data_IF_847248601065
#
_entry.id   IF_847248601065
#
_cell.length_a   1.000
_cell.length_b   1.000
_cell.length_c   1.000
_cell.angle_alpha   90.00
_cell.angle_beta   90.00
_cell.angle_gamma   90.00
#
_symmetry.space_group_name_H-M   'P 1'
#
loop_
_entity.id
_entity.type
_entity.pdbx_description
1 polymer ?
#
# COMPACT_ATOMS: atom_id res chain seq x y z
N UNK A 1 -64.24 19.32 4.84
CA UNK A 1 -63.88 20.35 4.41
C UNK A 1 -62.34 19.95 4.38
N UNK A 2 -62.30 19.84 3.14
CA UNK A 2 -61.63 19.99 1.25
C UNK A 2 -61.31 21.68 1.49
N UNK A 3 -60.07 21.66 1.05
CA UNK A 3 -59.48 21.75 -0.68
C UNK A 3 -58.10 21.59 -0.31
N UNK A 4 -57.35 20.36 -0.77
CA UNK A 4 -57.06 20.45 -2.19
C UNK A 4 -56.53 21.97 -2.71
N UNK A 5 -55.73 21.94 -3.23
CA UNK A 5 -54.44 22.59 -4.65
C UNK A 5 -53.57 22.25 -4.97
N UNK A 6 -53.56 21.89 -6.17
CA UNK A 6 -52.60 21.01 -7.02
C UNK A 6 -52.24 22.25 -7.95
N UNK A 7 -50.62 22.20 -8.27
CA UNK A 7 -50.17 22.86 -9.80
C UNK A 7 -48.89 22.24 -9.34
N UNK A 8 -47.99 22.53 -10.30
CA UNK A 8 -47.93 22.05 -11.97
C UNK A 8 -46.88 21.71 -12.43
N UNK A 9 -46.43 20.78 -13.16
CA UNK A 9 -44.51 20.79 -13.83
C UNK A 9 -44.39 22.07 -14.96
N UNK A 10 -42.80 22.28 -14.83
CA UNK A 10 -42.26 22.36 -15.93
C UNK A 10 -40.57 22.21 -15.61
N UNK A 11 -40.17 21.05 -16.03
CA UNK A 11 -39.48 20.69 -17.26
C UNK A 11 -38.88 21.93 -18.13
N UNK A 12 -37.44 21.37 -18.09
CA UNK A 12 -36.37 22.59 -18.27
C UNK A 12 -35.45 21.11 -18.93
N UNK A 13 -35.89 21.03 -20.27
CA UNK A 13 -35.17 21.03 -21.42
C UNK A 13 -33.83 21.67 -21.88
N UNK A 14 -32.76 21.43 -21.86
CA UNK A 14 -31.69 21.77 -22.52
C UNK A 14 -31.37 21.10 -23.38
N UNK A 15 -31.52 21.41 -24.82
CA UNK A 15 -31.38 21.16 -25.65
C UNK A 15 -30.47 21.36 -26.77
N UNK A 16 -29.67 20.50 -26.92
CA UNK A 16 -28.71 20.23 -28.02
C UNK A 16 -28.20 21.74 -28.08
N UNK A 17 -26.21 21.18 -28.33
CA UNK A 17 -25.75 22.02 -29.84
C UNK A 17 -24.22 21.52 -29.72
N UNK A 18 -24.13 20.10 -30.16
CA UNK A 18 -22.65 19.75 -30.77
C UNK A 18 -22.57 19.20 -31.94
N UNK A 19 -22.26 19.25 -33.00
CA UNK A 19 -22.23 18.59 -34.35
C UNK A 19 -21.45 17.05 -34.04
N UNK A 20 -21.42 16.56 -34.93
CA UNK A 20 -20.94 15.10 -35.36
C UNK A 20 -19.01 15.20 -35.64
N UNK A 21 -18.41 14.43 -35.29
CA UNK A 21 -17.03 13.93 -36.06
C UNK A 21 -17.55 12.31 -36.39
N UNK A 22 -17.47 12.15 -37.60
CA UNK A 22 -17.53 10.54 -38.09
C UNK A 22 -16.39 9.60 -37.54
N UNK A 23 -16.46 9.26 -36.88
CA UNK A 23 -15.18 8.15 -36.27
C UNK A 23 -15.04 6.56 -37.90
N UNK A 24 -14.25 7.00 -38.62
CA UNK A 24 -13.93 6.22 -39.48
C UNK A 24 -13.04 5.33 -39.72
N UNK A 25 -13.08 4.09 -39.80
CA UNK A 25 -12.05 2.87 -39.55
C UNK A 25 -11.44 1.81 -39.09
N UNK A 26 -12.05 0.71 -38.50
CA UNK A 26 -11.43 -0.23 -37.72
C UNK A 26 -12.32 -1.36 -38.54
N UNK A 27 -11.60 -1.88 -39.61
CA UNK A 27 -12.10 -3.24 -40.26
C UNK A 27 -12.80 -4.06 -39.43
N UNK A 28 -14.02 -4.59 -39.03
CA UNK A 28 -14.56 -5.81 -39.02
C UNK A 28 -13.53 -7.16 -39.70
N UNK A 29 -13.15 -7.86 -38.99
CA UNK A 29 -13.07 -8.92 -39.49
C UNK A 29 -13.95 -9.89 -38.63
N UNK A 30 -14.72 -10.28 -39.58
CA UNK A 30 -16.20 -11.45 -39.40
C UNK A 30 -15.14 -12.56 -39.78
N UNK A 31 -15.27 -13.47 -38.09
CA UNK A 31 -14.46 -14.44 -37.77
C UNK A 31 -16.41 -15.34 -37.78
N UNK A 32 -16.58 -15.78 -38.85
CA UNK A 32 -17.57 -17.08 -38.84
C UNK A 32 -17.56 -18.02 -38.23
N UNK A 33 -18.26 -18.13 -37.17
CA UNK A 33 -18.50 -19.77 -36.07
C UNK A 33 -19.03 -20.97 -36.90
N UNK A 34 -18.40 -21.94 -37.62
CA UNK A 34 -19.00 -22.78 -38.48
C UNK A 34 -19.83 -23.66 -37.11
N UNK A 35 -20.69 -23.65 -37.41
CA UNK A 35 -21.53 -24.60 -36.35
C UNK A 35 -21.46 -26.18 -37.00
N UNK A 36 -20.79 -27.04 -36.39
CA UNK A 36 -20.61 -28.51 -36.47
C UNK A 36 -21.56 -29.38 -35.90
N UNK A 37 -22.74 -29.45 -36.84
CA UNK A 37 -24.23 -30.25 -36.18
C UNK A 37 -23.30 -31.71 -36.88
N UNK A 38 -22.80 -32.11 -35.80
CA UNK A 38 -23.07 -34.04 -36.05
C UNK A 38 -23.99 -34.55 -35.32
N UNK A 39 -24.35 -35.45 -36.14
CA UNK A 39 -25.52 -35.82 -36.14
C UNK A 39 -25.11 -37.25 -35.00
N UNK A 40 -25.61 -37.57 -33.75
CA UNK A 40 -26.10 -38.55 -32.80
C UNK A 40 -26.67 -39.46 -33.21
N UNK A 41 -26.69 -40.38 -33.17
CA UNK A 41 -27.81 -41.92 -34.30
C UNK A 41 -27.82 -42.29 -32.53
N UNK A 42 -29.74 -42.57 -32.28
CA UNK A 42 -30.03 -42.98 -31.28
C UNK A 42 -30.37 -44.42 -31.78
N UNK A 43 -29.77 -45.92 -30.93
CA UNK A 43 -30.34 -46.38 -30.66
C UNK A 43 -29.44 -47.80 -30.05
N UNK A 44 -30.29 -48.59 -28.94
CA UNK A 44 -29.60 -49.69 -28.53
C UNK A 44 -29.29 -50.07 -26.98
N UNK A 45 -30.22 -50.12 -26.12
CA UNK A 45 -30.18 -50.92 -25.19
C UNK A 45 -29.04 -52.10 -25.01
N UNK A 46 -28.02 -51.71 -24.38
CA UNK A 46 -27.55 -53.09 -23.59
C UNK A 46 -27.12 -52.18 -22.10
N UNK A 47 -27.86 -53.31 -21.21
CA UNK A 47 -27.91 -53.70 -19.86
C UNK A 47 -26.75 -54.41 -18.98
N UNK A 48 -25.70 -53.73 -19.16
CA UNK A 48 -24.39 -54.24 -18.90
C UNK A 48 -23.99 -53.69 -17.64
N UNK A 49 -24.63 -54.58 -16.51
CA UNK A 49 -24.48 -54.03 -14.90
C UNK A 49 -22.94 -54.59 -14.68
N UNK A 50 -22.05 -53.63 -15.30
CA UNK A 50 -20.48 -53.09 -14.67
C UNK A 50 -20.09 -51.76 -14.31
N UNK A 51 -20.50 -51.34 -13.26
CA UNK A 51 -19.90 -50.61 -12.29
C UNK A 51 -18.12 -49.74 -12.94
N UNK A 52 -18.38 -49.07 -13.91
CA UNK A 52 -17.22 -48.35 -13.74
C UNK A 52 -16.92 -48.05 -12.75
N UNK A 53 -15.90 -48.36 -11.86
CA UNK A 53 -14.98 -47.69 -11.03
C UNK A 53 -14.44 -46.68 -11.15
N UNK A 54 -14.84 -45.42 -10.79
CA UNK A 54 -14.38 -44.15 -11.45
C UNK A 54 -13.17 -43.80 -10.76
N UNK A 55 -12.23 -44.33 -11.68
CA UNK A 55 -10.36 -43.82 -11.55
C UNK A 55 -10.28 -42.89 -10.69
N UNK A 56 -10.29 -43.04 -9.62
CA UNK A 56 -9.61 -42.17 -9.08
C UNK A 56 -8.97 -40.50 -9.61
N UNK A 57 -9.35 -39.23 -9.28
CA UNK A 57 -8.86 -38.39 -10.27
C UNK A 57 -7.61 -38.58 -9.76
N UNK A 58 -6.80 -38.86 -10.49
CA UNK A 58 -5.21 -38.18 -10.11
C UNK A 58 -4.99 -37.00 -10.12
N UNK A 59 -4.33 -36.69 -8.66
CA UNK A 59 -4.83 -34.90 -8.28
C UNK A 59 -3.26 -34.70 -9.03
N UNK A 60 -4.11 -33.55 -10.35
CA UNK A 60 -3.46 -32.75 -11.49
C UNK A 60 -2.32 -32.27 -10.15
N UNK A 61 -0.91 -32.93 -10.38
CA UNK A 61 -0.44 -31.75 -10.30
C UNK A 61 0.12 -30.61 -10.84
N UNK A 62 -0.67 -29.59 -10.30
CA UNK A 62 -1.10 -28.65 -10.75
C UNK A 62 0.59 -27.87 -11.48
N UNK A 63 1.15 -27.70 -12.53
CA UNK A 63 2.32 -27.27 -13.05
C UNK A 63 2.96 -25.88 -12.26
N UNK A 64 3.86 -26.64 -11.70
CA UNK A 64 4.88 -25.88 -10.76
C UNK A 64 5.58 -26.53 -11.08
N UNK A 65 6.91 -25.99 -12.24
CA UNK A 65 8.26 -26.12 -12.65
C UNK A 65 8.83 -25.03 -11.73
N UNK A 66 8.78 -23.97 -11.56
CA UNK A 66 9.39 -22.78 -10.84
C UNK A 66 9.08 -22.93 -9.45
N UNK A 67 10.52 -22.18 -9.03
CA UNK A 67 11.38 -22.36 -7.67
C UNK A 67 9.98 -21.67 -6.67
N UNK A 68 9.99 -22.07 -5.29
CA UNK A 68 9.03 -21.47 -4.47
C UNK A 68 10.16 -20.51 -3.61
N UNK A 69 9.78 -19.63 -3.38
CA UNK A 69 10.93 -18.78 -2.49
C UNK A 69 9.90 -18.13 -1.42
N UNK A 70 10.39 -18.52 0.01
CA UNK A 70 9.27 -17.75 1.00
C UNK A 70 9.40 -16.05 1.08
N UNK A 71 9.20 -15.20 2.01
CA UNK A 71 9.73 -14.14 1.95
C UNK A 71 9.24 -14.21 3.35
N UNK A 72 9.74 -13.93 4.86
CA UNK A 72 9.69 -13.78 5.97
C UNK A 72 10.04 -12.50 6.98
N UNK A 73 9.40 -11.65 8.24
CA UNK A 73 9.77 -10.78 8.47
C UNK A 73 9.74 -10.80 10.14
N UNK A 74 10.65 -10.67 10.60
CA UNK A 74 10.99 -10.64 11.73
C UNK A 74 11.23 -9.19 12.47
N UNK A 75 9.77 -8.90 13.26
CA UNK A 75 9.83 -7.57 13.34
C UNK A 75 10.11 -8.18 15.30
N UNK A 76 10.85 -6.60 16.01
CA UNK A 76 10.63 -6.73 17.61
C UNK A 76 9.74 -6.83 18.04
N UNK A 77 8.72 -6.78 17.53
CA UNK A 77 7.43 -7.64 18.66
C UNK A 77 6.85 -9.06 18.02
N UNK A 78 7.47 -9.42 17.01
CA UNK A 78 6.99 -10.45 16.40
C UNK A 78 7.36 -11.78 17.76
N UNK A 79 6.16 -12.52 18.45
CA UNK A 79 6.54 -13.23 19.74
C UNK A 79 7.11 -14.52 18.83
N UNK A 80 7.00 -15.52 17.72
CA UNK A 80 7.16 -16.55 17.32
C UNK A 80 7.82 -16.37 15.70
N UNK A 81 9.14 -16.40 15.38
CA UNK A 81 9.20 -15.88 13.93
C UNK A 81 9.55 -17.43 13.53
N UNK A 82 9.59 -18.19 14.42
CA UNK A 82 10.31 -19.95 14.05
C UNK A 82 8.50 -20.61 13.50
N UNK A 83 7.26 -20.02 13.93
CA UNK A 83 6.07 -20.67 13.25
C UNK A 83 5.73 -19.95 11.35
N UNK A 84 6.52 -18.90 11.42
CA UNK A 84 6.35 -18.38 9.98
C UNK A 84 7.78 -18.99 9.22
N UNK A 85 8.49 -19.58 9.59
CA UNK A 85 9.71 -20.33 9.08
C UNK A 85 9.06 -21.78 8.63
N UNK A 86 8.51 -22.34 9.77
CA UNK A 86 7.61 -23.50 9.50
C UNK A 86 6.54 -23.39 8.57
N UNK A 87 5.71 -22.21 8.68
CA UNK A 87 4.85 -22.48 7.62
C UNK A 87 5.40 -22.65 6.07
N UNK A 88 6.60 -21.58 6.16
CA UNK A 88 7.04 -21.39 4.37
C UNK A 88 7.49 -22.38 3.89
N UNK A 89 8.46 -23.33 4.72
CA UNK A 89 8.65 -24.35 4.88
C UNK A 89 7.51 -25.70 4.20
N UNK A 90 6.71 -25.60 5.00
CA UNK A 90 5.32 -26.72 4.67
C UNK A 90 4.97 -26.30 3.69
N UNK A 91 4.92 -24.92 2.88
CA UNK A 91 4.34 -24.30 1.76
C UNK A 91 5.47 -24.62 0.53
N UNK A 92 6.53 -25.66 1.26
CA UNK A 92 7.29 -25.99 0.00
C UNK A 92 8.26 -25.18 -0.55
N UNK A 93 8.58 -23.82 0.11
CA UNK A 93 9.57 -23.29 -0.08
C UNK A 93 10.94 -23.76 0.18
N UNK A 94 12.20 -23.73 -1.21
CA UNK A 94 13.14 -23.85 -1.27
C UNK A 94 14.07 -22.91 -0.79
N UNK A 95 14.08 -21.99 -0.38
CA UNK A 95 15.06 -20.49 -0.54
C UNK A 95 13.58 -19.28 0.88
N UNK A 96 14.30 -19.35 1.58
CA UNK A 96 13.63 -18.22 2.47
C UNK A 96 14.52 -17.26 3.16
N UNK A 97 14.10 -15.89 2.94
CA UNK A 97 14.55 -14.85 2.83
C UNK A 97 14.01 -13.71 4.32
N UNK A 98 14.35 -13.51 5.31
CA UNK A 98 14.22 -13.18 6.38
C UNK A 98 14.48 -11.95 6.34
N UNK A 99 13.67 -10.72 6.47
CA UNK A 99 13.97 -9.20 6.92
C UNK A 99 14.18 -9.15 8.79
N UNK A 100 14.68 -9.12 9.05
CA UNK A 100 14.99 -8.25 10.23
C UNK A 100 14.49 -7.18 10.69
N UNK A 101 13.71 -6.51 10.85
CA UNK A 101 12.89 -4.88 11.26
C UNK A 101 13.28 -4.87 12.73
N UNK A 102 14.40 -4.28 12.20
CA UNK A 102 14.68 -3.33 13.77
C UNK A 102 14.58 -1.94 13.69
N UNK A 103 13.32 -1.24 14.11
CA UNK A 103 12.31 -0.18 14.24
C UNK A 103 12.08 0.29 12.99
N UNK A 104 12.12 1.81 12.75
CA UNK A 104 11.24 2.42 11.32
C UNK A 104 12.25 2.24 10.04
N UNK A 105 12.88 2.00 10.05
CA UNK A 105 14.19 1.10 8.89
C UNK A 105 13.03 1.12 7.55
N UNK A 106 12.84 1.48 6.34
CA UNK A 106 12.06 1.44 5.44
C UNK A 106 12.42 0.45 4.15
N UNK A 107 14.54 0.03 4.76
CA UNK A 107 15.25 -0.68 3.73
C UNK A 107 14.75 -2.32 4.16
N UNK A 108 14.34 -2.88 2.92
CA UNK A 108 13.85 -4.52 2.73
C UNK A 108 14.64 -5.60 2.26
N UNK A 109 16.97 -5.27 2.68
CA UNK A 109 17.17 -6.13 1.69
C UNK A 109 17.09 -7.26 1.75
N UNK A 110 16.58 -8.62 2.30
CA UNK A 110 15.84 -9.05 1.79
C UNK A 110 14.69 -9.76 0.94
N UNK A 111 13.97 -9.06 1.05
CA UNK A 111 13.27 -8.89 -0.02
C UNK A 111 13.33 -8.46 -1.32
N UNK A 112 14.19 -7.59 -1.27
CA UNK A 112 15.07 -6.81 -2.94
C UNK A 112 15.72 -8.24 -3.25
N UNK A 113 16.31 -8.90 -2.18
CA UNK A 113 16.96 -10.08 -2.54
C UNK A 113 16.26 -11.34 -3.33
N UNK A 114 15.25 -11.60 -2.51
CA UNK A 114 14.35 -12.52 -2.79
C UNK A 114 13.21 -12.02 -4.44
N UNK A 115 13.35 -10.95 -4.80
CA UNK A 115 12.99 -10.35 -6.38
C UNK A 115 13.85 -10.25 -7.43
N UNK A 116 15.34 -10.09 -6.97
CA UNK A 116 16.21 -10.61 -7.56
C UNK A 116 17.04 -12.41 -8.15
N UNK A 117 16.27 -13.02 -7.21
CA UNK A 117 16.33 -14.34 -7.25
C UNK A 117 15.18 -14.66 -8.08
N UNK A 118 14.34 -14.11 -7.72
CA UNK A 118 12.87 -14.84 -8.74
C UNK A 118 13.07 -14.71 -10.29
N UNK A 119 12.89 -15.84 -11.28
CA UNK A 119 12.61 -15.88 -12.28
C UNK A 119 10.84 -16.18 -12.87
N UNK A 120 10.89 -15.99 -14.70
CA UNK A 120 9.88 -16.46 -14.60
C UNK A 120 8.88 -17.49 -14.42
N UNK A 121 8.34 -17.95 -14.12
CA UNK A 121 7.62 -19.16 -13.44
C UNK A 121 7.49 -19.33 -11.97
N UNK A 122 8.89 -18.66 -11.14
CA UNK A 122 8.86 -19.01 -9.65
C UNK A 122 7.39 -18.69 -8.89
N UNK A 123 7.48 -18.99 -7.70
CA UNK A 123 6.18 -17.99 -6.92
C UNK A 123 7.24 -17.18 -5.49
N UNK A 124 6.64 -15.99 -5.35
CA UNK A 124 7.10 -15.56 -3.89
C UNK A 124 5.99 -16.25 -2.97
N UNK A 125 6.46 -16.59 -1.94
CA UNK A 125 5.42 -17.35 -0.78
C UNK A 125 5.78 -16.37 0.12
N UNK A 126 4.69 -15.74 1.14
CA UNK A 126 4.45 -14.99 2.09
C UNK A 126 3.42 -15.71 3.09
N UNK A 127 3.60 -15.73 4.30
CA UNK A 127 2.17 -16.14 5.31
C UNK A 127 1.20 -15.53 5.54
N UNK A 128 1.56 -13.66 5.34
CA UNK A 128 0.78 -12.93 5.48
C UNK A 128 1.37 -11.78 4.51
N UNK A 129 0.14 -11.43 4.34
CA UNK A 129 0.38 -9.67 3.37
C UNK A 129 1.00 -8.62 3.94
N UNK A 130 1.04 -8.54 5.24
CA UNK A 130 1.68 -7.72 5.71
C UNK A 130 3.77 -7.70 5.97
N UNK A 131 3.72 -8.61 5.24
CA UNK A 131 5.18 -9.11 5.44
C UNK A 131 5.86 -9.05 4.53
N UNK A 132 4.73 -8.38 2.79
CA UNK A 132 5.33 -7.94 1.71
C UNK A 132 5.20 -6.19 1.46
N UNK A 133 4.50 -5.57 2.08
CA UNK A 133 4.46 -4.36 2.16
C UNK A 133 3.43 -3.36 3.22
N UNK A 134 4.09 -2.06 3.37
CA UNK A 134 3.54 -0.79 4.41
C UNK A 134 2.38 -0.57 4.24
N UNK A 135 2.44 -0.04 3.15
CA UNK A 135 0.66 0.04 2.14
C UNK A 135 0.37 -1.12 1.47
N UNK A 136 -1.00 -0.97 1.23
CA UNK A 136 -1.59 -1.64 0.07
C UNK A 136 -1.70 -1.34 -1.17
N UNK A 137 -1.35 -0.50 -1.43
CA UNK A 137 -0.26 0.69 -2.75
C UNK A 137 0.40 0.14 -3.16
N UNK A 138 1.77 -0.28 -2.00
CA UNK A 138 2.93 -0.75 -2.61
C UNK A 138 2.77 -2.32 -2.46
N UNK A 139 1.54 -3.20 -2.48
CA UNK A 139 1.73 -4.55 -2.80
C UNK A 139 0.53 -5.08 -4.03
N UNK A 140 0.08 -3.77 -3.99
CA UNK A 140 -0.25 -4.15 -5.72
C UNK A 140 0.48 -3.57 -6.37
N UNK A 141 1.37 -2.86 -6.64
CA UNK A 141 2.62 -2.07 -7.62
C UNK A 141 3.14 -3.46 -7.48
N UNK A 142 3.55 -4.07 -6.37
CA UNK A 142 4.14 -5.01 -6.21
C UNK A 142 4.12 -6.33 -7.24
N UNK A 143 2.88 -6.99 -7.09
CA UNK A 143 2.07 -7.47 -7.53
C UNK A 143 1.85 -7.30 -8.86
N UNK A 144 1.52 -6.08 -9.25
CA UNK A 144 1.42 -5.93 -10.96
C UNK A 144 2.73 -6.06 -11.72
N UNK A 145 4.10 -5.77 -10.79
CA UNK A 145 5.70 -5.68 -11.14
C UNK A 145 5.86 -7.62 -11.66
N UNK A 146 5.50 -8.63 -10.16
CA UNK A 146 5.58 -9.78 -9.95
C UNK A 146 4.93 -10.48 -11.32
N UNK A 147 3.82 -10.07 -11.62
CA UNK A 147 3.17 -10.42 -12.98
C UNK A 147 3.66 -10.06 -14.46
N UNK A 148 3.99 -9.04 -14.30
CA UNK A 148 4.83 -8.49 -15.70
C UNK A 148 6.11 -9.53 -15.86
N UNK A 149 6.57 -10.19 -14.50
CA UNK A 149 7.89 -10.81 -14.77
C UNK A 149 7.43 -12.56 -14.84
N UNK A 150 6.45 -12.55 -14.89
CA UNK A 150 5.89 -13.66 -15.11
C UNK A 150 5.86 -14.55 -13.51
N UNK A 151 6.22 -14.05 -12.41
CA UNK A 151 6.38 -14.10 -10.93
C UNK A 151 4.98 -14.46 -10.12
N UNK A 152 5.07 -15.29 -10.00
CA UNK A 152 3.47 -15.16 -8.88
C UNK A 152 3.59 -15.19 -7.77
N UNK A 153 2.58 -14.54 -7.17
CA UNK A 153 2.81 -14.42 -5.26
C UNK A 153 1.25 -15.13 -4.86
N UNK A 154 2.08 -15.60 -3.64
CA UNK A 154 1.61 -16.62 -2.92
C UNK A 154 0.97 -16.65 -1.39
N UNK A 155 -0.22 -16.32 -0.83
CA UNK A 155 0.11 -15.57 0.02
C UNK A 155 -0.92 -16.81 1.35
N UNK A 156 -0.13 -17.57 2.36
CA UNK A 156 -0.65 -18.80 2.86
C UNK A 156 -2.36 -18.51 3.91
N UNK A 157 -1.75 -17.09 4.37
CA UNK A 157 -2.95 -17.07 5.58
C UNK A 157 -4.51 -16.80 5.04
N UNK A 158 -4.26 -16.02 3.60
CA UNK A 158 -5.46 -15.43 2.67
C UNK A 158 -5.80 -16.16 2.09
N UNK A 159 -5.33 -17.05 1.73
CA UNK A 159 -5.12 -18.47 0.82
C UNK A 159 -5.20 -18.03 -0.70
N UNK A 160 -4.26 -16.59 -0.96
CA UNK A 160 -4.76 -16.09 -2.24
C UNK A 160 -3.45 -16.41 -3.07
N UNK A 161 -3.60 -17.01 -4.16
CA UNK A 161 -2.46 -17.48 -5.04
C UNK A 161 -2.92 -16.34 -6.61
N UNK A 162 -1.85 -15.68 -7.01
CA UNK A 162 -2.49 -15.09 -8.30
C UNK A 162 -1.81 -15.91 -9.44
N UNK A 163 -0.92 -17.04 -9.91
CA UNK A 163 -1.26 -18.08 -10.74
C UNK A 163 -2.88 -17.99 -11.14
N UNK A 164 -3.82 -18.12 -10.27
CA UNK A 164 -4.62 -18.11 -10.96
C UNK A 164 -5.50 -16.87 -11.00
N UNK A 165 -6.73 -16.90 -11.87
CA UNK A 165 -7.38 -15.85 -12.65
C UNK A 165 -8.07 -15.58 -11.67
N UNK A 166 -9.28 -16.17 -10.56
CA UNK A 166 -9.60 -16.16 -9.33
C UNK A 166 -8.89 -15.33 -8.11
N UNK A 167 -7.18 -16.10 -8.08
CA UNK A 167 -6.72 -15.31 -6.94
C UNK A 167 -6.07 -14.18 -7.45
N UNK A 168 -5.66 -13.70 -8.88
CA UNK A 168 -5.75 -12.31 -9.06
C UNK A 168 -6.76 -11.26 -9.01
N UNK A 169 -7.84 -11.90 -9.22
CA UNK A 169 -9.05 -10.93 -8.86
C UNK A 169 -9.30 -10.69 -7.68
N UNK A 170 -9.33 -11.65 -6.68
CA UNK A 170 -9.15 -11.85 -5.29
C UNK A 170 -8.38 -10.99 -4.81
N UNK A 171 -7.26 -10.47 -4.60
CA UNK A 171 -6.04 -10.02 -4.49
C UNK A 171 -6.65 -8.18 -5.18
N UNK A 172 -6.60 -8.37 -6.38
CA UNK A 172 -7.20 -6.70 -6.72
C UNK A 172 -8.57 -6.13 -5.40
N UNK A 173 -9.79 -7.11 -5.30
CA UNK A 173 -10.72 -6.58 -4.48
C UNK A 173 -10.04 -6.74 -2.98
N UNK A 174 -9.10 -7.24 -2.26
CA UNK A 174 -8.98 -6.54 -1.06
C UNK A 174 -7.59 -5.34 -1.44
N UNK A 175 -6.92 -5.25 -2.52
CA UNK A 175 -6.71 -3.91 -2.93
C UNK A 175 -7.66 -2.80 -2.70
N UNK A 176 -8.85 -2.93 -3.55
CA UNK A 176 -9.77 -1.86 -2.99
C UNK A 176 -10.38 -1.89 -2.30
N UNK A 177 -10.69 -3.01 -1.20
CA UNK A 177 -10.92 -2.88 -0.18
C UNK A 177 -9.93 -2.17 0.74
N UNK A 178 -8.75 -2.42 1.27
CA UNK A 178 -7.69 -1.37 2.27
C UNK A 178 -7.43 0.00 1.62
N UNK A 179 -7.47 0.10 0.62
CA UNK A 179 -7.69 1.74 -0.32
C UNK A 179 -8.75 2.28 0.59
N UNK A 180 -9.96 2.01 0.83
CA UNK A 180 -11.38 2.51 1.09
C UNK A 180 -11.05 2.96 2.71
N UNK A 181 -10.73 1.60 3.30
CA UNK A 181 -10.83 1.75 4.70
C UNK A 181 -9.72 2.94 4.84
N UNK A 182 -8.21 2.53 4.43
CA UNK A 182 -7.59 3.43 4.52
C UNK A 182 -7.91 5.27 4.26
N UNK A 183 -8.39 5.53 3.32
CA UNK A 183 -9.32 7.09 2.61
C UNK A 183 -10.24 7.22 3.84
N UNK A 184 -10.92 6.56 4.62
CA UNK A 184 -11.81 6.57 5.74
C UNK A 184 -11.03 7.28 6.82
N UNK A 185 -10.27 6.37 6.80
CA UNK A 185 -9.14 6.37 8.57
C UNK A 185 -8.67 8.06 8.01
N UNK A 186 -8.22 8.56 7.47
CA UNK A 186 -7.47 9.67 6.78
C UNK A 186 -8.72 10.75 6.73
N UNK A 187 -9.82 10.54 6.16
CA UNK A 187 -10.99 11.59 6.26
C UNK A 187 -10.95 11.87 8.23
N UNK A 188 -11.33 11.15 8.68
CA UNK A 188 -11.91 11.28 10.07
C UNK A 188 -11.11 11.64 10.53
N UNK A 189 -9.70 11.58 10.45
CA UNK A 189 -8.18 11.65 11.10
C UNK A 189 -8.06 13.57 10.82
N UNK A 190 -8.58 13.74 9.59
CA UNK A 190 -8.53 15.49 8.90
C UNK A 190 -10.06 15.91 9.90
N UNK A 191 -10.90 15.27 9.79
CA UNK A 191 -12.36 15.74 10.44
C UNK A 191 -11.82 16.13 12.23
N UNK A 192 -11.05 15.29 12.64
CA UNK A 192 -10.85 15.10 14.10
C UNK A 192 -9.61 16.71 14.68
N UNK A 193 -9.00 16.54 13.36
CA UNK A 193 -7.96 17.76 13.61
C UNK A 193 -8.65 19.25 13.27
N UNK A 194 -9.53 19.15 12.40
CA UNK A 194 -10.25 20.37 11.82
C UNK A 194 -11.25 20.66 13.11
N UNK A 195 -11.99 19.57 13.59
CA UNK A 195 -12.64 19.82 14.63
C UNK A 195 -11.78 20.22 16.25
N UNK A 196 -10.70 19.96 16.63
CA UNK A 196 -9.49 20.08 17.62
C UNK A 196 -9.44 21.81 16.80
N UNK A 197 -8.81 22.07 15.84
CA UNK A 197 -8.27 23.64 15.30
C UNK A 197 -9.47 24.55 15.86
N UNK A 198 -10.72 24.21 15.52
CA UNK A 198 -11.89 25.19 15.66
C UNK A 198 -12.40 25.26 17.47
N UNK A 199 -11.94 24.12 18.06
CA UNK A 199 -11.43 24.43 19.58
C UNK A 199 -10.36 25.25 20.25
N UNK A 200 -9.43 25.88 19.05
CA UNK A 200 -8.31 26.71 19.69
C UNK A 200 -6.97 25.58 19.60
N UNK A 201 -7.25 24.20 19.23
CA UNK A 201 -6.25 23.24 19.39
C UNK A 201 -5.40 23.64 18.05
N UNK A 202 -4.04 24.09 19.01
CA UNK A 202 -3.09 24.50 17.28
C UNK A 202 -2.33 23.39 16.81
N UNK A 203 -2.23 22.16 17.51
CA UNK A 203 -1.32 21.03 17.19
C UNK A 203 0.06 20.89 16.90
N UNK A 204 0.71 20.22 16.83
CA UNK A 204 2.44 20.13 16.59
C UNK A 204 3.69 20.08 17.66
N UNK A 205 4.53 20.08 17.76
CA UNK A 205 5.76 20.01 19.13
C UNK A 205 5.41 21.17 19.27
N UNK A 206 5.61 21.05 20.87
CA UNK A 206 5.54 22.32 21.71
C UNK A 206 7.13 22.79 21.46
N UNK A 207 6.72 23.90 21.32
CA UNK A 207 8.46 24.87 21.46
C UNK A 207 8.96 24.38 22.79
N UNK A 208 10.29 24.21 22.52
CA UNK A 208 11.53 23.65 23.48
C UNK A 208 11.51 24.71 24.37
N UNK A 209 11.66 26.35 23.84
CA UNK A 209 11.77 27.34 25.35
C UNK A 209 10.40 27.82 25.79
N UNK A 210 9.92 27.82 26.77
CA UNK A 210 9.08 28.64 27.34
C UNK A 210 8.88 30.36 26.92
N UNK A 211 8.15 30.91 26.67
CA UNK A 211 8.46 32.61 26.88
C UNK A 211 9.04 33.53 27.38
N UNK A 212 9.30 32.54 29.08
CA UNK A 212 10.40 33.37 29.69
C UNK A 212 11.79 33.01 29.21
N UNK A 213 11.94 31.60 28.81
CA UNK A 213 13.42 31.65 28.68
C UNK A 213 13.82 32.15 27.27
N UNK A 214 12.89 32.02 26.36
CA UNK A 214 13.15 32.92 25.15
C UNK A 214 13.28 34.36 25.45
N UNK A 215 12.75 35.38 26.29
CA UNK A 215 13.54 36.60 26.73
C UNK A 215 14.51 36.77 27.50
N UNK A 216 14.76 35.77 28.28
CA UNK A 216 15.99 35.06 29.18
C UNK A 216 17.29 35.09 27.93
N UNK A 217 16.79 34.21 26.77
CA UNK A 217 17.72 34.28 25.82
C UNK A 217 17.78 35.58 24.98
N UNK A 218 16.71 35.84 24.16
CA UNK A 218 17.07 37.20 24.10
C UNK A 218 18.14 38.38 24.59
N UNK A 219 17.86 38.61 26.15
CA UNK A 219 19.01 39.26 26.96
C UNK A 219 20.15 38.79 26.77
N UNK A 220 20.41 37.76 27.46
CA UNK A 220 21.93 36.89 26.66
C UNK A 220 22.37 37.04 25.54
N UNK A 221 21.93 37.21 24.81
CA UNK A 221 22.01 37.19 23.37
C UNK A 221 22.90 38.98 23.05
N UNK A 222 21.90 39.90 23.89
CA UNK A 222 22.05 40.87 23.47
C UNK A 222 22.94 42.01 24.21
N UNK A 223 23.21 40.97 25.67
CA UNK A 223 24.42 41.60 26.60
C UNK A 223 25.84 41.99 25.98
N UNK A 224 26.38 43.13 25.98
CA UNK A 224 27.61 43.28 25.69
C UNK A 224 28.52 43.19 26.46
N UNK A 225 29.57 42.34 26.56
CA UNK A 225 30.80 42.53 27.30
C UNK A 225 31.28 44.15 27.49
N UNK A 226 32.15 44.32 28.75
CA UNK A 226 32.96 45.52 28.56
C UNK A 226 34.06 45.61 27.21
N UNK A 227 34.08 44.41 26.45
CA UNK A 227 35.22 44.76 25.86
C UNK A 227 34.67 44.76 24.23
N UNK A 228 33.42 45.11 24.07
CA UNK A 228 32.43 45.84 23.16
C UNK A 228 31.87 44.56 22.48
N UNK A 229 32.07 43.38 22.87
CA UNK A 229 31.41 41.81 22.38
C UNK A 229 30.97 41.44 23.08
N UNK A 230 29.78 40.62 22.15
CA UNK A 230 28.67 39.84 23.21
C UNK A 230 29.62 39.00 24.34
N UNK A 231 28.54 39.00 25.07
CA UNK A 231 28.95 38.28 27.05
C UNK A 231 28.91 36.83 26.31
N UNK A 232 27.94 36.86 25.72
CA UNK A 232 27.93 35.26 25.87
C UNK A 232 27.95 34.66 24.52
N UNK A 233 28.73 33.45 23.99
CA UNK A 233 28.11 33.29 22.72
C UNK A 233 26.74 32.39 22.49
N UNK A 234 26.32 32.25 21.13
CA UNK A 234 25.41 31.31 21.05
C UNK A 234 25.42 30.19 21.63
N UNK A 235 26.54 29.15 21.73
CA UNK A 235 26.70 27.93 21.79
C UNK A 235 26.41 27.97 23.23
N UNK A 236 27.06 28.81 24.11
CA UNK A 236 26.56 28.89 25.78
C UNK A 236 25.40 28.66 26.18
N UNK A 237 24.74 30.20 25.30
CA UNK A 237 23.08 30.15 25.56
C UNK A 237 22.28 28.68 25.21
N UNK A 238 23.02 28.72 24.18
CA UNK A 238 22.10 27.25 23.85
C UNK A 238 22.37 25.76 24.91
N UNK A 239 23.49 25.96 25.53
CA UNK A 239 23.85 25.14 26.62
C UNK A 239 23.30 25.05 27.58
N UNK A 240 23.10 26.16 27.85
CA UNK A 240 22.03 27.22 29.31
C UNK A 240 21.26 26.25 29.62
N UNK A 241 19.98 26.38 27.81
CA UNK A 241 19.13 26.69 28.25
C UNK A 241 18.79 24.74 27.23
N UNK A 242 19.87 23.56 27.58
CA UNK A 242 19.57 22.16 26.60
C UNK A 242 19.18 22.36 25.67
N UNK A 243 19.32 23.32 24.45
CA UNK A 243 18.89 23.49 23.20
C UNK A 243 19.95 23.65 22.40
N UNK A 244 19.97 23.72 21.17
CA UNK A 244 20.62 23.51 20.16
C UNK A 244 20.79 25.12 19.15
N UNK A 245 22.11 25.54 19.35
CA UNK A 245 22.17 26.74 17.96
C UNK A 245 21.16 27.13 17.21
N UNK A 246 20.71 26.04 16.69
CA UNK A 246 19.24 26.30 15.55
C UNK A 246 18.14 26.44 16.05
N UNK A 247 17.66 26.37 17.21
CA UNK A 247 16.74 26.48 18.15
C UNK A 247 16.65 27.86 18.97
N UNK A 248 18.07 27.92 19.38
CA UNK A 248 18.19 29.82 19.66
C UNK A 248 17.81 30.78 18.80
N UNK A 249 18.97 30.61 17.63
CA UNK A 249 18.31 31.29 16.59
C UNK A 249 17.24 31.67 16.09
N UNK A 250 16.33 30.55 15.66
CA UNK A 250 14.52 30.53 15.70
C UNK A 250 13.79 31.37 16.36
N UNK A 251 14.57 31.27 17.67
CA UNK A 251 13.54 32.24 18.55
C UNK A 251 13.92 33.79 18.82
N UNK A 252 15.37 33.98 18.49
CA UNK A 252 16.22 35.12 18.18
C UNK A 252 15.26 35.98 16.63
N UNK A 253 14.72 35.88 16.16
CA UNK A 253 14.23 36.50 14.49
C UNK A 253 14.85 37.15 13.93
N UNK A 254 16.23 35.36 13.37
CA UNK A 254 16.84 36.10 12.08
C UNK A 254 17.48 34.50 12.07
N UNK A 255 16.64 33.94 11.04
CA UNK A 255 17.10 32.87 9.90
C UNK A 255 18.96 33.44 9.32
N UNK A 256 19.71 32.64 9.25
CA UNK A 256 21.00 33.40 8.34
C UNK A 256 20.61 32.69 6.90
N UNK A 257 20.69 33.49 5.94
CA UNK A 257 20.00 33.16 4.76
C UNK A 257 21.59 32.91 4.17
N UNK A 258 22.11 31.22 5.04
CA UNK A 258 23.21 30.38 4.98
C UNK A 258 22.69 29.22 4.30
N UNK A 259 21.79 28.74 4.28
CA UNK A 259 21.56 27.27 3.65
C UNK A 259 20.62 27.29 2.32
N UNK A 260 20.50 28.35 1.15
CA UNK A 260 20.15 28.14 -0.08
C UNK A 260 21.70 27.43 -0.52
N UNK A 261 21.52 26.56 -1.03
CA UNK A 261 22.21 25.37 -2.26
C UNK A 261 23.16 24.98 -1.59
N UNK A 262 22.82 23.45 -1.34
CA UNK A 262 23.48 22.24 -1.92
C UNK A 262 23.25 20.91 -1.83
N UNK A 263 22.18 20.48 -3.38
CA UNK A 263 21.80 19.37 -3.56
C UNK A 263 21.04 18.14 -3.00
#
# INVERSE_FOLDING_TARGET
MATLETAALNDKTVTTGLRARPWNGVRKRSFAIHAARDRVPADQHCNDSRVRTYATHTPLRDTVLGMRIGVARVSTRDQHPEAQQDALKAAGCEQVFTDKASGKLARRPELDKALLVAREGDQIVVTKLDRLGRSLENLIELSNTLQERGVDLVVLDQGVDTSTAVGRMFFQILGAIAEFEHALMSERTMDGLAAARARGRTGGQKPKLGPRQVKLAQAMYEEIGSDGKRAYTVQQIADEFGVTRPTIYRHLGKIPRQFEGTA
#
